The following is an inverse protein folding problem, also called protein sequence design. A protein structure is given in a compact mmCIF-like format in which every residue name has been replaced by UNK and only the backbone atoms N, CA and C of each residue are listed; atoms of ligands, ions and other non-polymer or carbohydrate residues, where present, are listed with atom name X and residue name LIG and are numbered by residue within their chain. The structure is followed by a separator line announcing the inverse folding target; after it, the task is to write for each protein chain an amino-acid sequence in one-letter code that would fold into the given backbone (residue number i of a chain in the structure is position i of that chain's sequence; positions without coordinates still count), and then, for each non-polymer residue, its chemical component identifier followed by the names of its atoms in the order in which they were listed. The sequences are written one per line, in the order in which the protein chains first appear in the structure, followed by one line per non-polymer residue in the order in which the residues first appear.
data_IF_198977652960
#
_entry.id   IF_198977652960
#
_cell.length_a   1.000
_cell.length_b   1.000
_cell.length_c   1.000
_cell.angle_alpha   90.00
_cell.angle_beta   90.00
_cell.angle_gamma   90.00
#
_symmetry.space_group_name_H-M   'P 1'
#
loop_
_entity.id
_entity.type
_entity.pdbx_description
1 polymer ?
#
# COMPACT_ATOMS: atom_id res chain seq x y z
N UNK A 1 -92.43 20.29 28.02
CA UNK A 1 -93.46 19.39 27.61
C UNK A 1 -92.44 18.59 26.19
N UNK A 2 -92.45 17.19 26.42
CA UNK A 2 -91.27 16.22 25.11
C UNK A 2 -91.46 16.75 23.92
N UNK A 3 -90.42 16.25 23.06
CA UNK A 3 -88.87 15.45 23.23
C UNK A 3 -88.18 16.39 21.82
N UNK A 4 -87.16 16.01 21.37
CA UNK A 4 -86.23 14.14 21.53
C UNK A 4 -84.81 14.74 21.28
N UNK A 5 -84.03 14.01 21.71
CA UNK A 5 -82.60 13.67 20.63
C UNK A 5 -82.01 12.23 19.98
N UNK A 6 -81.57 12.22 19.00
CA UNK A 6 -81.31 11.28 18.27
C UNK A 6 -79.92 10.18 18.38
N UNK A 7 -79.81 8.56 18.50
CA UNK A 7 -78.44 8.27 18.86
C UNK A 7 -77.56 8.33 18.58
N UNK A 8 -76.37 8.02 19.27
CA UNK A 8 -74.85 9.24 18.75
C UNK A 8 -74.51 7.52 17.80
N UNK A 9 -73.40 7.55 16.92
CA UNK A 9 -72.70 6.45 16.06
C UNK A 9 -70.76 6.72 16.80
N UNK A 10 -70.85 5.36 17.19
CA UNK A 10 -69.20 5.65 17.55
C UNK A 10 -67.97 5.48 16.33
N UNK A 11 -67.15 6.37 17.13
CA UNK A 11 -66.04 6.60 16.00
C UNK A 11 -65.03 5.34 16.10
N UNK A 12 -64.69 5.29 15.08
CA UNK A 12 -63.79 4.31 14.68
C UNK A 12 -62.50 4.79 14.91
N UNK A 13 -61.54 4.27 15.74
CA UNK A 13 -59.98 4.61 15.25
C UNK A 13 -59.13 3.90 14.49
N UNK A 14 -59.17 4.42 13.56
CA UNK A 14 -57.41 4.24 12.64
C UNK A 14 -56.44 3.61 13.60
N UNK A 15 -55.87 2.76 13.67
CA UNK A 15 -54.56 2.86 14.18
C UNK A 15 -53.46 2.58 13.10
N UNK A 16 -53.09 3.66 12.61
CA UNK A 16 -52.08 4.02 12.17
C UNK A 16 -50.54 2.63 11.77
N UNK A 17 -50.85 1.90 11.49
CA UNK A 17 -49.62 0.74 11.58
C UNK A 17 -47.98 1.16 10.64
N UNK A 18 -47.52 1.98 11.77
CA UNK A 18 -45.73 2.46 11.08
C UNK A 18 -45.27 1.18 11.00
N UNK A 19 -44.86 0.79 9.89
CA UNK A 19 -44.42 -0.55 9.39
C UNK A 19 -42.73 -0.22 9.59
N UNK A 20 -41.48 -0.12 10.21
CA UNK A 20 -40.29 0.34 10.86
C UNK A 20 -39.77 -0.50 9.61
N UNK A 21 -39.24 -0.73 8.73
CA UNK A 21 -38.78 -1.55 7.70
C UNK A 21 -37.09 -1.58 8.03
N UNK A 22 -36.34 -2.11 8.82
CA UNK A 22 -35.06 -2.23 9.40
C UNK A 22 -34.28 -2.83 8.34
N UNK A 23 -34.08 -2.02 7.04
CA UNK A 23 -32.70 -2.43 5.97
C UNK A 23 -31.88 -2.52 6.67
N UNK A 24 -31.65 -4.14 6.83
CA UNK A 24 -30.54 -4.87 6.87
C UNK A 24 -29.22 -4.45 5.26
N UNK A 25 -28.91 -3.36 5.57
CA UNK A 25 -27.67 -3.63 4.80
C UNK A 25 -26.54 -4.33 5.05
N UNK A 26 -26.32 -5.96 3.81
CA UNK A 26 -25.78 -6.93 3.87
C UNK A 26 -24.68 -5.78 3.45
N UNK A 27 -23.10 -5.46 4.01
CA UNK A 27 -22.28 -5.15 3.30
C UNK A 27 -21.40 -6.62 2.73
N UNK A 28 -21.62 -6.64 1.44
CA UNK A 28 -21.04 -7.69 1.04
C UNK A 28 -19.40 -7.45 0.71
N UNK A 29 -18.61 -7.61 0.98
CA UNK A 29 -17.33 -7.11 1.06
C UNK A 29 -16.84 -8.40 -0.03
N UNK A 30 -16.51 -7.90 -1.30
CA UNK A 30 -15.84 -8.53 -2.68
C UNK A 30 -14.75 -9.32 -2.34
N UNK A 31 -15.10 -10.45 -2.65
CA UNK A 31 -13.64 -11.46 -3.04
C UNK A 31 -12.08 -10.50 -3.08
N UNK A 32 -12.38 -9.57 -3.53
CA UNK A 32 -10.84 -8.39 -3.79
C UNK A 32 -10.71 -7.86 -2.57
N UNK A 33 -11.78 -7.42 -1.74
CA UNK A 33 -11.12 -6.58 -0.79
C UNK A 33 -10.89 -7.55 0.17
N UNK A 34 -11.47 -8.64 0.66
CA UNK A 34 -11.07 -10.22 1.70
C UNK A 34 -9.55 -10.57 1.28
N UNK A 35 -9.16 -10.31 0.10
CA UNK A 35 -7.69 -11.07 -0.54
C UNK A 35 -6.86 -9.43 0.13
N UNK A 36 -7.33 -8.27 -0.52
CA UNK A 36 -6.49 -7.36 -0.13
C UNK A 36 -6.34 -6.85 1.69
N UNK A 37 -7.27 -6.98 1.88
CA UNK A 37 -7.28 -7.08 3.66
C UNK A 37 -6.37 -7.79 4.58
N UNK A 38 -6.34 -9.53 3.88
CA UNK A 38 -5.61 -10.47 4.55
C UNK A 38 -4.02 -10.38 4.37
N UNK A 39 -3.92 -9.82 3.11
CA UNK A 39 -2.74 -9.83 2.53
C UNK A 39 -2.08 -8.65 3.58
N UNK A 40 -2.74 -7.05 3.61
CA UNK A 40 -2.54 -6.57 4.21
C UNK A 40 -2.00 -6.70 5.48
N UNK A 41 -2.87 -7.21 6.28
CA UNK A 41 -2.88 -7.70 7.88
C UNK A 41 -1.59 -9.04 7.77
N UNK A 42 -1.01 -9.90 7.15
CA UNK A 42 -0.49 -10.26 6.73
C UNK A 42 1.22 -9.97 7.02
N UNK A 43 1.27 -8.51 5.88
CA UNK A 43 2.51 -7.91 5.58
C UNK A 43 2.68 -6.63 7.03
N UNK A 44 1.11 -6.43 7.42
CA UNK A 44 1.61 -5.64 8.74
C UNK A 44 2.47 -6.22 9.48
N UNK A 45 1.95 -7.39 9.68
CA UNK A 45 2.22 -8.33 10.95
C UNK A 45 3.85 -8.57 10.99
N UNK A 46 4.34 -8.99 9.71
CA UNK A 46 5.87 -8.90 9.43
C UNK A 46 6.39 -8.40 9.21
N UNK A 47 6.10 -6.55 8.75
CA UNK A 47 6.59 -5.62 8.07
C UNK A 47 6.89 -4.58 8.61
N UNK A 48 5.52 -3.96 9.54
CA UNK A 48 5.24 -2.78 10.51
C UNK A 48 5.95 -2.56 11.86
N UNK A 49 6.57 -2.15 12.37
CA UNK A 49 6.80 -2.24 13.90
C UNK A 49 5.55 -1.68 14.77
N UNK A 50 5.48 -1.78 15.93
CA UNK A 50 4.27 -1.51 16.76
C UNK A 50 4.60 0.30 16.95
N UNK A 51 5.10 0.80 16.53
CA UNK A 51 5.24 2.39 16.49
C UNK A 51 4.56 2.62 15.28
N UNK A 52 4.31 2.26 14.51
CA UNK A 52 3.37 2.71 13.23
C UNK A 52 1.91 2.34 13.32
N UNK A 53 0.97 3.48 13.07
CA UNK A 53 -0.08 2.54 12.75
C UNK A 53 -0.79 3.09 11.68
N UNK A 54 -1.77 2.46 10.92
CA UNK A 54 -2.61 2.62 9.49
C UNK A 54 -3.07 3.90 9.28
N UNK A 55 -2.24 4.88 8.53
CA UNK A 55 -3.02 6.25 8.45
C UNK A 55 -3.34 6.36 7.19
N UNK A 56 -3.74 6.09 6.28
CA UNK A 56 -4.66 5.90 4.80
C UNK A 56 -4.78 4.57 4.18
N UNK A 57 -5.79 4.13 3.80
CA UNK A 57 -5.93 2.84 2.21
C UNK A 57 -6.68 3.85 1.46
N UNK A 58 -5.81 3.99 0.28
CA UNK A 58 -6.62 3.80 -1.12
C UNK A 58 -6.84 2.80 -2.07
N UNK A 59 -7.76 2.76 -3.35
CA UNK A 59 -7.50 2.04 -4.84
C UNK A 59 -6.43 3.05 -5.22
N UNK A 60 -5.75 2.53 -6.42
CA UNK A 60 -4.88 3.58 -7.02
C UNK A 60 -4.87 2.53 -8.72
N UNK A 61 -4.99 3.49 -9.28
CA UNK A 61 -4.46 2.43 -10.90
C UNK A 61 -2.74 1.93 -11.02
N UNK A 62 -2.77 1.02 -11.41
CA UNK A 62 -1.82 -0.05 -11.43
C UNK A 62 -1.76 -0.66 -12.71
N UNK A 63 -0.71 -0.45 -13.51
CA UNK A 63 -0.74 -1.54 -14.86
C UNK A 63 -1.91 -2.18 -14.99
N UNK A 64 -2.77 -0.85 -15.95
CA UNK A 64 -4.19 -1.01 -16.43
C UNK A 64 -5.10 -1.61 -15.51
N UNK A 65 -4.64 -1.98 -13.98
CA UNK A 65 -5.55 -2.36 -13.06
C UNK A 65 -5.84 -1.22 -11.85
N UNK A 66 -6.45 -2.16 -10.86
CA UNK A 66 -6.14 -1.53 -9.53
C UNK A 66 -5.45 -2.06 -8.80
N UNK A 67 -4.78 -1.46 -8.10
CA UNK A 67 -4.31 -1.68 -6.62
C UNK A 67 -4.66 -0.98 -5.28
N UNK A 68 -4.50 -1.81 -4.47
CA UNK A 68 -4.74 -0.91 -2.87
C UNK A 68 -3.30 -0.76 -2.56
N UNK A 69 -3.33 0.83 -2.00
CA UNK A 69 -1.81 1.57 -1.38
C UNK A 69 -2.35 1.79 -0.05
N UNK A 70 -1.70 1.33 0.87
CA UNK A 70 -2.05 1.92 2.31
C UNK A 70 -0.77 1.99 3.21
N UNK A 71 -0.89 3.15 3.74
CA UNK A 71 0.49 4.23 4.10
C UNK A 71 0.30 3.62 6.02
N UNK A 72 1.34 3.68 6.43
CA UNK A 72 1.66 3.26 7.93
C UNK A 72 2.38 4.03 8.41
N UNK A 73 1.88 5.72 9.36
CA UNK A 73 2.88 6.41 10.33
C UNK A 73 2.84 6.18 11.61
N UNK A 74 4.41 6.83 12.23
CA UNK A 74 4.80 6.37 13.96
C UNK A 74 3.46 7.12 14.00
N UNK A 75 2.89 6.57 15.45
CA UNK A 75 2.34 6.50 16.58
C UNK A 75 2.38 8.00 16.93
N UNK A 76 3.59 8.08 17.27
CA UNK A 76 4.25 9.35 18.08
C UNK A 76 4.77 10.77 17.58
N UNK A 77 4.06 10.59 16.02
CA UNK A 77 3.89 12.03 15.34
C UNK A 77 5.41 12.19 14.77
N UNK A 78 6.58 11.56 15.28
CA UNK A 78 7.94 11.87 14.45
C UNK A 78 8.05 12.08 13.03
N UNK A 79 8.22 13.13 12.28
CA UNK A 79 8.93 12.80 11.12
C UNK A 79 7.47 12.30 10.25
N UNK A 80 6.38 12.55 10.75
CA UNK A 80 5.04 12.33 9.73
C UNK A 80 4.25 13.00 8.20
N UNK A 81 3.76 12.56 7.81
CA UNK A 81 3.54 13.34 6.58
C UNK A 81 4.54 12.74 5.35
N UNK A 82 4.11 13.59 4.43
CA UNK A 82 4.72 13.69 2.99
C UNK A 82 6.32 13.93 2.89
N UNK A 83 6.75 13.16 2.69
CA UNK A 83 8.37 12.75 2.43
C UNK A 83 9.03 12.70 3.58
N UNK A 84 8.30 11.94 4.53
CA UNK A 84 8.64 12.06 6.32
C UNK A 84 8.80 9.98 6.55
N UNK A 85 8.78 9.75 7.72
CA UNK A 85 8.65 8.49 8.55
C UNK A 85 7.85 7.78 7.62
N UNK A 86 7.67 6.72 7.02
CA UNK A 86 6.24 5.26 6.66
C UNK A 86 6.66 4.42 6.27
N UNK A 87 6.05 3.61 6.22
CA UNK A 87 6.09 2.65 5.38
C UNK A 87 4.46 2.03 4.88
N UNK A 88 5.06 1.76 3.51
CA UNK A 88 3.90 1.92 2.42
C UNK A 88 3.91 0.64 2.01
N UNK A 89 2.42 -0.23 1.19
CA UNK A 89 2.10 -1.23 0.35
C UNK A 89 1.48 -1.22 -0.38
N UNK A 90 1.98 -1.59 -1.46
CA UNK A 90 0.94 -1.73 -2.75
C UNK A 90 0.52 -3.06 -3.32
N UNK A 91 -0.82 -3.73 -3.08
CA UNK A 91 -1.14 -4.88 -2.80
C UNK A 91 -2.47 -4.65 -4.49
N UNK A 92 -2.10 -5.70 -5.53
CA UNK A 92 -2.94 -5.97 -6.31
C UNK A 92 -4.15 -6.67 -6.06
N UNK A 93 -5.31 -6.87 -6.71
CA UNK A 93 -6.33 -7.34 -6.50
C UNK A 93 -6.25 -8.83 -6.07
N UNK A 94 -5.40 -9.81 -6.22
CA UNK A 94 -4.89 -11.15 -6.06
C UNK A 94 -4.21 -11.39 -4.86
N UNK A 95 -3.96 -10.11 -4.28
CA UNK A 95 -3.56 -9.42 -2.54
C UNK A 95 -1.73 -9.98 -2.89
N UNK A 96 -1.49 -10.05 -4.07
CA UNK A 96 -0.04 -9.86 -4.31
C UNK A 96 0.34 -8.58 -3.93
N UNK A 97 1.93 -8.60 -3.27
CA UNK A 97 2.64 -7.40 -3.01
C UNK A 97 3.54 -7.04 -4.31
N UNK A 98 2.91 -6.12 -4.56
CA UNK A 98 3.53 -5.27 -6.15
C UNK A 98 4.63 -4.27 -5.73
N UNK A 99 4.36 -3.42 -4.59
CA UNK A 99 5.37 -2.79 -4.03
C UNK A 99 5.35 -2.33 -2.43
N UNK A 100 6.85 -2.30 -1.82
CA UNK A 100 6.75 -1.90 -0.45
C UNK A 100 7.84 -0.70 -0.50
N UNK A 101 7.72 -0.14 0.47
CA UNK A 101 8.41 0.90 1.21
C UNK A 101 8.65 0.98 2.71
N UNK A 102 9.81 0.92 3.45
CA UNK A 102 10.36 1.86 4.58
C UNK A 102 11.04 2.19 4.80
N UNK A 103 10.83 3.91 4.99
CA UNK A 103 11.59 4.92 4.97
C UNK A 103 11.72 5.44 6.13
N UNK A 104 13.16 5.25 6.65
CA UNK A 104 12.80 5.39 8.27
C UNK A 104 13.99 6.19 8.73
N UNK A 105 14.23 6.99 9.57
CA UNK A 105 15.39 8.33 9.95
C UNK A 105 16.62 7.41 10.33
N UNK A 106 16.59 6.29 11.02
CA UNK A 106 17.56 5.31 11.02
C UNK A 106 18.98 5.03 10.57
N UNK A 107 18.11 4.63 9.01
CA UNK A 107 18.52 4.18 7.99
C UNK A 107 19.45 5.25 7.53
N UNK A 108 19.43 6.38 7.63
CA UNK A 108 20.20 7.85 7.69
C UNK A 108 21.72 7.52 8.11
N UNK A 109 21.98 6.36 8.80
CA UNK A 109 23.48 6.08 9.80
C UNK A 109 23.55 4.33 9.48
N UNK A 110 24.51 4.10 9.82
CA UNK A 110 25.27 2.53 9.54
C UNK A 110 26.17 2.43 8.56
N UNK A 111 26.07 1.20 8.41
CA UNK A 111 27.12 0.84 6.68
C UNK A 111 26.11 0.25 5.73
N UNK A 112 26.27 0.71 4.52
CA UNK A 112 25.82 -0.38 3.41
C UNK A 112 26.63 -1.90 3.46
N UNK A 113 25.17 -2.95 3.25
CA UNK A 113 26.11 -4.12 2.51
C UNK A 113 27.70 -3.78 1.22
N UNK A 114 28.20 -4.54 0.99
CA UNK A 114 28.81 -4.93 -0.59
C UNK A 114 27.77 -5.32 -1.20
N UNK A 115 27.90 -5.19 -2.43
CA UNK A 115 27.26 -5.50 -3.69
C UNK A 115 26.42 -6.95 -4.13
N UNK A 116 27.22 -8.04 -3.17
CA UNK A 116 27.33 -9.36 -3.26
C UNK A 116 26.60 -9.62 -2.46
N UNK A 117 26.29 -9.15 -1.02
CA UNK A 117 25.72 -9.23 -0.30
C UNK A 117 24.48 -8.50 -0.17
N UNK A 118 24.21 -7.38 -1.13
CA UNK A 118 23.03 -6.81 -1.64
C UNK A 118 21.93 -7.87 -2.29
N UNK A 119 22.88 -8.50 -3.19
CA UNK A 119 21.82 -9.25 -4.05
C UNK A 119 21.37 -10.91 -3.30
N UNK A 120 22.42 -10.99 -2.36
CA UNK A 120 21.50 -12.25 -1.57
C UNK A 120 20.82 -11.72 -0.69
N UNK A 121 20.40 -10.68 -0.21
CA UNK A 121 19.31 -9.66 0.58
C UNK A 121 18.21 -9.73 -0.13
N UNK A 122 18.42 -9.31 -1.53
CA UNK A 122 17.43 -9.10 -2.55
C UNK A 122 16.85 -9.90 -3.04
N UNK A 123 17.72 -11.14 -3.20
CA UNK A 123 16.81 -12.61 -3.70
C UNK A 123 16.24 -13.45 -2.61
N UNK A 124 16.91 -13.19 -1.37
CA UNK A 124 15.87 -13.73 -0.25
C UNK A 124 14.97 -12.97 0.38
N UNK A 125 14.51 -11.68 0.35
CA UNK A 125 13.07 -11.02 0.19
C UNK A 125 12.48 -11.59 -0.73
N UNK A 126 12.67 -11.49 -2.58
CA UNK A 126 12.07 -11.67 -3.39
C UNK A 126 11.69 -12.76 -3.23
N UNK A 127 12.15 -14.07 -2.74
CA UNK A 127 11.75 -15.34 -2.20
C UNK A 127 10.80 -15.49 -1.98
N UNK A 128 10.77 -14.88 -0.85
CA UNK A 128 9.66 -14.69 0.56
C UNK A 128 8.46 -14.06 0.22
N UNK A 129 8.06 -12.57 -0.90
CA UNK A 129 7.58 -12.49 -1.14
C UNK A 129 6.81 -11.88 -2.65
N UNK A 130 7.77 -12.68 -3.10
CA UNK A 130 7.16 -12.63 -4.90
C UNK A 130 8.04 -13.62 -5.23
N UNK A 131 7.90 -14.47 -5.39
CA UNK A 131 9.32 -16.37 -5.38
C UNK A 131 8.76 -16.36 -6.84
N UNK A 132 7.70 -15.79 -7.48
CA UNK A 132 7.26 -16.54 -9.12
C UNK A 132 8.25 -15.87 -9.70
N UNK A 133 8.48 -14.41 -8.93
CA UNK A 133 10.12 -13.50 -9.98
C UNK A 133 11.26 -14.60 -9.45
N UNK A 134 11.39 -15.02 -9.08
CA UNK A 134 13.06 -16.01 -9.57
C UNK A 134 13.18 -17.01 -10.55
N UNK A 135 12.24 -17.41 -11.12
CA UNK A 135 11.99 -18.26 -12.09
C UNK A 135 11.95 -17.62 -13.52
N UNK A 136 13.37 -17.65 -13.66
CA UNK A 136 13.81 -17.69 -15.10
C UNK A 136 14.69 -16.05 -14.91
N UNK A 137 14.44 -15.57 -13.58
CA UNK A 137 15.43 -13.84 -13.93
C UNK A 137 16.51 -13.78 -13.96
N UNK A 138 16.60 -12.76 -14.22
CA UNK A 138 18.38 -11.58 -14.62
C UNK A 138 18.59 -10.94 -13.92
N UNK A 139 20.18 -10.74 -13.01
CA UNK A 139 20.33 -9.90 -12.69
C UNK A 139 20.72 -8.93 -13.72
N UNK A 140 20.65 -7.74 -13.50
CA UNK A 140 20.78 -6.35 -14.37
C UNK A 140 22.10 -5.10 -13.44
N UNK A 141 22.15 -5.17 -12.60
CA UNK A 141 23.23 -4.03 -11.83
C UNK A 141 22.78 -4.36 -10.51
N UNK A 142 23.93 -3.42 -9.49
CA UNK A 142 23.80 -2.81 -8.06
C UNK A 142 23.60 -1.27 -8.38
N UNK A 143 23.52 -0.34 -7.90
CA UNK A 143 23.52 0.96 -7.94
C UNK A 143 23.29 1.52 -6.59
N UNK A 144 24.86 2.27 -6.10
CA UNK A 144 24.19 3.36 -4.84
C UNK A 144 23.23 4.03 -5.12
N UNK A 145 22.74 4.76 -4.87
CA UNK A 145 21.91 5.88 -4.42
C UNK A 145 21.38 6.22 -3.46
N UNK A 146 20.68 7.51 -2.83
CA UNK A 146 20.08 8.44 -1.98
C UNK A 146 18.67 8.47 -2.47
N UNK A 147 17.75 8.50 -0.99
CA UNK A 147 16.82 9.39 -1.05
C UNK A 147 16.39 10.46 0.08
N UNK A 148 15.45 11.18 -0.20
CA UNK A 148 15.91 12.25 0.97
C UNK A 148 14.67 12.14 1.93
N UNK A 149 14.60 12.06 3.05
CA UNK A 149 13.55 12.14 4.31
C UNK A 149 13.34 13.72 4.71
N UNK A 150 12.14 13.97 4.89
CA UNK A 150 12.28 15.22 5.25
C UNK A 150 11.97 14.95 7.39
N UNK A 151 12.51 15.52 8.01
CA UNK A 151 12.93 15.86 9.74
C UNK A 151 12.59 17.21 9.91
N UNK A 152 11.08 17.05 10.28
CA UNK A 152 11.13 18.61 10.81
C UNK A 152 10.96 19.60 9.74
N UNK A 153 11.54 20.30 9.45
CA UNK A 153 12.28 21.53 8.88
C UNK A 153 13.36 21.27 7.96
N UNK A 154 14.20 20.01 8.71
CA UNK A 154 15.43 19.76 7.75
C UNK A 154 15.15 18.42 6.90
N UNK A 155 16.08 18.27 6.04
CA UNK A 155 16.19 17.26 5.56
C UNK A 155 17.37 15.79 5.56
N UNK A 156 17.23 14.76 5.64
CA UNK A 156 18.58 13.85 5.37
C UNK A 156 18.27 12.50 4.10
N UNK A 157 19.91 12.46 4.00
CA UNK A 157 20.02 11.50 2.83
C UNK A 157 19.96 10.20 3.61
N UNK A 158 18.88 9.30 2.70
CA UNK A 158 19.26 7.91 3.37
C UNK A 158 19.58 6.91 2.45
N UNK A 159 21.16 6.66 2.44
CA UNK A 159 21.65 5.62 1.21
C UNK A 159 21.33 4.50 0.73
N UNK A 160 21.31 4.21 -0.01
CA UNK A 160 20.59 2.17 -0.47
C UNK A 160 21.57 1.59 -1.43
N UNK A 161 21.66 0.20 -2.07
CA UNK A 161 21.60 -0.17 -3.35
C UNK A 161 20.54 -0.68 -3.88
N UNK A 162 20.62 -0.05 -4.91
CA UNK A 162 19.24 -0.66 -5.40
C UNK A 162 19.48 -1.86 -6.60
N UNK A 163 18.88 -3.08 -6.02
CA UNK A 163 19.48 -4.30 -6.87
C UNK A 163 18.56 -4.73 -8.17
N UNK A 164 18.93 -4.05 -9.41
CA UNK A 164 17.99 -4.06 -10.30
C UNK A 164 18.37 -5.76 -11.44
N UNK A 165 16.35 -5.94 -11.17
CA UNK A 165 16.36 -7.38 -12.02
C UNK A 165 15.34 -7.80 -12.74
N UNK A 166 15.56 -8.34 -13.68
CA UNK A 166 14.46 -8.56 -15.31
C UNK A 166 13.53 -9.53 -14.95
N UNK A 167 12.33 -9.93 -14.59
CA UNK A 167 11.93 -11.03 -15.10
C UNK A 167 11.61 -11.84 -15.97
N UNK A 168 11.03 -13.34 -16.20
CA UNK A 168 11.29 -14.20 -17.45
C UNK A 168 10.43 -13.55 -18.17
N UNK A 169 9.02 -13.04 -18.12
CA UNK A 169 8.30 -12.13 -19.10
C UNK A 169 9.17 -10.74 -19.50
N UNK A 170 10.04 -10.19 -19.25
CA UNK A 170 10.86 -9.23 -19.66
C UNK A 170 10.49 -7.93 -18.66
N UNK A 171 9.54 -7.93 -17.22
CA UNK A 171 9.45 -6.45 -16.68
C UNK A 171 10.45 -6.63 -15.79
N UNK A 172 10.87 -5.29 -15.16
CA UNK A 172 11.62 -4.64 -14.11
C UNK A 172 10.93 -5.42 -13.28
N UNK A 173 12.07 -5.63 -11.89
CA UNK A 173 11.87 -5.85 -10.90
C UNK A 173 13.09 -5.37 -9.83
N UNK A 174 13.01 -4.61 -8.37
CA UNK A 174 14.11 -4.12 -7.90
C UNK A 174 14.23 -4.29 -7.10
N UNK A 175 15.21 -4.47 -5.48
CA UNK A 175 15.05 -4.24 -4.12
C UNK A 175 16.26 -2.83 -3.72
N UNK A 176 15.96 -2.49 -2.72
CA UNK A 176 16.30 -1.33 -2.36
C UNK A 176 16.54 -1.55 -0.70
N UNK A 177 18.40 -2.13 -1.31
CA UNK A 177 19.01 -2.48 0.23
C UNK A 177 19.96 -1.43 1.21
N UNK A 178 18.99 -0.80 2.07
CA UNK A 178 19.36 0.21 2.77
C UNK A 178 20.70 -0.06 4.00
N UNK A 179 21.27 0.65 4.73
CA UNK A 179 22.20 0.31 5.87
C UNK A 179 21.64 -0.48 7.01
N UNK A 180 22.75 -1.33 7.77
CA UNK A 180 22.46 -2.65 8.59
C UNK A 180 21.72 -3.79 7.70
N UNK A 181 21.95 -3.62 6.54
CA UNK A 181 21.52 -5.32 5.42
C UNK A 181 20.05 -5.04 5.86
N UNK A 182 19.48 -3.57 6.05
CA UNK A 182 17.73 -4.02 5.87
C UNK A 182 17.27 -3.38 4.12
N UNK A 183 16.15 -4.43 4.26
CA UNK A 183 14.93 -3.75 2.91
C UNK A 183 14.29 -2.86 2.95
N UNK A 184 14.62 -1.70 2.29
CA UNK A 184 14.29 -0.40 2.62
C UNK A 184 13.29 -0.46 1.35
N UNK A 185 13.20 -1.09 0.48
CA UNK A 185 12.08 -1.73 -0.58
C UNK A 185 12.01 -2.26 -1.76
N UNK A 186 10.97 -1.93 -2.09
CA UNK A 186 10.78 -3.47 -3.11
C UNK A 186 9.80 -2.63 -4.69
N UNK A 187 10.00 -2.79 -5.38
CA UNK A 187 8.68 -2.96 -7.08
C UNK A 187 9.24 -4.07 -7.52
N UNK A 188 7.71 -4.16 -8.40
CA UNK A 188 8.00 -5.18 -9.25
C UNK A 188 6.71 -4.76 -10.82
N UNK A 189 6.96 -5.80 -11.77
CA UNK A 189 5.92 -5.41 -12.62
C UNK A 189 5.90 -4.47 -13.08
N UNK A 190 7.12 -4.02 -13.79
CA UNK A 190 7.87 -2.53 -14.18
C UNK A 190 7.68 -2.43 -15.23
N UNK A 191 7.00 -1.84 -16.13
CA UNK A 191 7.13 -1.64 -17.85
C UNK A 191 8.57 -0.30 -18.10
N UNK A 192 8.47 -0.66 -19.23
CA UNK A 192 9.74 0.53 -19.56
C UNK A 192 9.57 0.76 -20.91
N UNK A 193 9.31 1.82 -21.45
CA UNK A 193 8.63 2.93 -22.75
C UNK A 193 10.04 2.97 -23.23
N UNK A 194 10.75 2.49 -24.34
CA UNK A 194 11.86 2.14 -24.64
C UNK A 194 12.35 3.43 -25.96
N UNK A 195 11.14 3.90 -26.07
CA UNK A 195 11.06 4.98 -27.77
C UNK A 195 11.01 6.34 -26.46
N UNK A 196 10.80 6.13 -25.57
CA UNK A 196 10.67 7.66 -24.35
C UNK A 196 11.39 7.56 -23.65
N UNK A 197 12.65 6.34 -23.36
CA UNK A 197 13.15 6.02 -22.02
C UNK A 197 12.89 6.27 -20.95
N UNK A 198 11.98 5.85 -20.51
CA UNK A 198 10.86 6.10 -19.34
C UNK A 198 10.46 5.03 -19.07
N UNK A 199 10.15 5.12 -17.40
CA UNK A 199 9.51 3.64 -16.92
C UNK A 199 7.87 3.97 -17.65
N UNK A 200 7.17 3.04 -17.97
CA UNK A 200 5.77 2.94 -18.45
C UNK A 200 5.02 2.73 -17.27
N UNK A 201 4.96 1.95 -16.39
CA UNK A 201 4.40 1.74 -14.74
C UNK A 201 4.10 2.67 -13.94
N UNK A 202 3.23 3.12 -13.18
CA UNK A 202 2.73 4.37 -12.29
C UNK A 202 3.68 3.93 -11.19
N UNK A 203 3.81 5.32 -10.38
CA UNK A 203 4.61 5.12 -9.00
C UNK A 203 3.70 5.56 -7.80
N UNK A 204 3.71 4.70 -6.36
CA UNK A 204 3.02 4.92 -5.78
C UNK A 204 3.31 5.45 -4.55
N UNK A 205 4.54 4.89 -3.94
CA UNK A 205 5.15 4.46 -2.98
C UNK A 205 6.15 5.90 -2.82
N UNK A 206 7.08 6.62 -3.42
CA UNK A 206 7.68 7.74 -3.26
C UNK A 206 6.81 8.19 -3.29
N UNK A 207 6.19 10.18 -2.22
CA UNK A 207 5.48 10.80 -2.47
C UNK A 207 5.79 12.49 -3.29
N UNK A 208 6.76 12.25 -4.05
CA UNK A 208 7.66 12.98 -5.19
C UNK A 208 6.61 12.73 -6.51
N UNK A 209 6.45 11.32 -6.81
CA UNK A 209 6.18 10.44 -7.95
C UNK A 209 4.57 10.68 -8.36
N UNK A 210 4.44 10.75 -9.61
CA UNK A 210 2.95 11.11 -9.92
C UNK A 210 2.37 9.82 -10.52
N UNK A 211 1.02 9.79 -10.82
CA UNK A 211 0.81 8.86 -12.01
C UNK A 211 1.37 9.51 -13.25
N UNK A 212 1.40 8.17 -13.94
CA UNK A 212 1.96 8.48 -15.77
C UNK A 212 0.58 9.10 -16.29
N UNK A 213 -0.13 9.28 -16.00
CA UNK A 213 -1.12 10.11 -16.98
C UNK A 213 -2.16 11.54 -16.06
N UNK A 214 -1.60 12.46 -16.31
CA UNK A 214 -1.75 14.24 -15.44
C UNK A 214 -1.13 15.00 -16.36
#
# INVERSE_FOLDING_TARGET
MLASLPPQRPRLWTLASTSWLLSLSLIFTSPTALANSTARAKLATLLVPPAYSLKSERQVPYNNGQAQLSRYERTDGRNNGLNGEHISFLIDAQGQLKGYIKKEQNQAQGTLPSQAEARSIAEAFVRQQGPTLLNGFKHDGVSRQTETLRQGSQSVQIPYLRVKMRSSDGLWFWVFVGTDKQVMAFERDIGWDYLRFRRSTEQWLLDDQRPLNG
#
